data_IF_935683827117
#
_entry.id   IF_935683827117
#
_cell.length_a   1.000
_cell.length_b   1.000
_cell.length_c   1.000
_cell.angle_alpha   90.00
_cell.angle_beta   90.00
_cell.angle_gamma   90.00
#
_symmetry.space_group_name_H-M   'P 1'
#
loop_
_entity.id
_entity.type
_entity.pdbx_description
1 polymer ?
#
# COMPACT_ATOMS: atom_id res chain seq x y z
N UNK A 1 13.02 4.64 -1.80
CA UNK A 1 11.96 4.12 -1.57
C UNK A 1 12.35 4.21 -0.01
N UNK A 2 11.56 4.91 0.81
CA UNK A 2 11.44 5.28 2.31
C UNK A 2 10.54 4.09 3.01
N UNK A 3 9.65 3.19 2.17
CA UNK A 3 9.03 1.98 2.72
C UNK A 3 9.02 1.45 2.37
N UNK A 4 9.41 -0.15 3.21
CA UNK A 4 9.84 -1.42 3.28
C UNK A 4 8.64 -2.17 3.08
N UNK A 5 8.62 -3.42 3.20
CA UNK A 5 7.56 -4.70 3.33
C UNK A 5 7.09 -4.80 5.24
N UNK A 6 8.61 -4.45 5.68
CA UNK A 6 8.22 -4.79 7.00
C UNK A 6 8.15 -3.23 7.57
N UNK A 7 8.31 -2.16 6.81
CA UNK A 7 7.86 -0.84 7.75
C UNK A 7 6.68 -0.36 7.85
N UNK A 8 5.82 -0.43 6.49
CA UNK A 8 4.47 -0.72 6.53
C UNK A 8 3.83 -0.90 7.76
N UNK A 9 3.71 -2.32 7.61
CA UNK A 9 3.32 -3.38 8.71
C UNK A 9 2.96 -2.57 9.87
N UNK A 10 4.59 -2.25 10.41
CA UNK A 10 5.04 -1.93 11.93
C UNK A 10 4.35 -0.68 12.15
N UNK A 11 4.35 0.15 10.89
CA UNK A 11 3.83 1.76 11.82
C UNK A 11 1.99 1.48 11.63
N UNK A 12 1.61 0.87 10.78
CA UNK A 12 0.46 0.78 11.34
C UNK A 12 -0.37 -0.45 12.01
N UNK A 13 0.22 -1.27 13.14
CA UNK A 13 0.26 -1.83 13.70
C UNK A 13 0.52 -1.58 15.17
N UNK A 14 1.37 0.23 15.45
CA UNK A 14 1.65 0.69 16.17
C UNK A 14 0.85 2.01 16.25
N UNK A 15 -0.02 2.64 15.03
CA UNK A 15 -1.06 3.21 14.49
C UNK A 15 -2.67 2.93 15.50
N UNK A 16 -2.21 1.32 15.30
CA UNK A 16 -3.49 0.68 16.19
C UNK A 16 -3.45 0.75 17.59
N UNK A 17 -2.33 0.60 17.90
CA UNK A 17 -1.88 0.46 19.41
C UNK A 17 -1.91 1.92 19.97
N UNK A 18 -1.63 2.74 19.96
CA UNK A 18 -1.96 3.99 20.11
C UNK A 18 -3.45 4.32 19.96
N UNK A 19 -3.94 4.25 19.01
CA UNK A 19 -5.40 4.66 18.98
C UNK A 19 -6.20 3.50 19.60
N UNK A 20 -6.03 2.48 20.54
CA UNK A 20 -6.25 1.52 21.10
C UNK A 20 -6.33 2.32 22.41
N UNK A 21 -5.49 2.90 22.96
CA UNK A 21 -4.85 3.62 24.02
C UNK A 21 -6.39 4.57 24.46
N UNK A 22 -6.99 5.40 23.34
CA UNK A 22 -7.66 6.54 23.85
C UNK A 22 -9.51 5.48 23.54
N UNK A 23 -10.59 6.29 24.30
CA UNK A 23 -11.41 5.86 24.53
C UNK A 23 -12.42 6.48 24.14
N UNK A 24 -12.47 7.65 23.03
CA UNK A 24 -12.90 8.17 22.14
C UNK A 24 -13.61 8.23 20.93
N UNK A 25 -14.61 8.48 20.18
CA UNK A 25 -15.37 7.90 19.15
C UNK A 25 -14.80 7.49 18.06
N UNK A 26 -13.38 8.97 17.94
CA UNK A 26 -12.72 9.11 16.23
C UNK A 26 -10.78 8.17 16.46
N UNK A 27 -11.30 7.12 17.57
CA UNK A 27 -9.52 6.83 17.78
C UNK A 27 -9.31 5.54 16.78
N UNK A 28 -10.16 4.86 15.84
CA UNK A 28 -10.03 4.31 14.91
C UNK A 28 -9.83 5.09 13.89
N UNK A 29 -10.09 6.38 13.45
CA UNK A 29 -9.85 6.92 12.32
C UNK A 29 -8.65 7.52 12.25
N UNK A 30 -8.07 7.76 13.48
CA UNK A 30 -6.50 8.52 13.82
C UNK A 30 -5.33 7.64 13.84
N UNK A 31 -5.92 6.00 13.67
CA UNK A 31 -5.05 4.65 13.31
C UNK A 31 -4.25 4.77 12.00
N UNK A 32 -4.93 5.98 11.24
CA UNK A 32 -4.69 5.60 9.48
C UNK A 32 -3.71 7.39 9.31
N UNK A 33 -3.36 7.44 8.14
CA UNK A 33 -2.40 8.40 8.03
C UNK A 33 -0.86 8.37 8.55
N UNK A 34 -0.44 7.44 9.25
CA UNK A 34 0.66 7.49 10.06
C UNK A 34 1.87 7.03 8.92
N UNK A 35 1.45 5.94 8.45
CA UNK A 35 2.50 5.57 7.23
C UNK A 35 3.13 6.79 6.20
N UNK A 36 2.03 7.95 5.86
CA UNK A 36 2.10 8.94 5.55
C UNK A 36 3.28 9.85 6.50
N UNK A 37 2.67 10.26 7.44
CA UNK A 37 3.41 10.78 8.49
C UNK A 37 5.25 10.33 8.90
N UNK A 38 4.90 9.08 9.01
CA UNK A 38 6.24 8.44 9.59
C UNK A 38 7.33 8.45 7.97
N UNK A 39 6.83 8.88 6.79
CA UNK A 39 7.37 8.98 6.02
C UNK A 39 8.50 10.17 5.74
N UNK A 40 7.61 11.84 6.10
CA UNK A 40 8.07 12.51 5.81
C UNK A 40 9.73 12.78 6.75
N UNK A 41 10.46 11.78 8.09
CA UNK A 41 11.15 12.20 8.53
C UNK A 41 12.53 11.58 8.01
N UNK A 42 12.45 10.21 7.81
CA UNK A 42 13.74 10.25 6.76
C UNK A 42 13.91 10.68 5.45
N UNK A 43 12.43 11.03 4.77
CA UNK A 43 13.13 12.04 3.79
C UNK A 43 13.16 13.62 3.81
N UNK A 44 12.99 13.91 4.80
CA UNK A 44 13.66 15.21 4.98
C UNK A 44 15.11 14.89 5.78
N UNK A 45 15.45 14.07 6.44
CA UNK A 45 16.48 13.48 6.48
C UNK A 45 17.85 13.52 5.05
N UNK A 46 16.81 12.54 4.20
CA UNK A 46 17.85 12.59 3.44
C UNK A 46 17.99 14.19 2.32
N UNK A 47 16.86 14.63 2.25
CA UNK A 47 17.07 16.18 1.99
C UNK A 47 18.40 17.13 2.40
N UNK A 48 17.91 17.05 3.97
CA UNK A 48 18.77 17.96 4.49
C UNK A 48 20.88 17.05 4.51
N UNK A 49 20.73 15.63 4.27
CA UNK A 49 22.06 15.24 4.16
C UNK A 49 22.48 15.56 2.70
N UNK A 50 21.41 15.39 1.34
CA UNK A 50 21.97 15.72 0.29
C UNK A 50 21.98 17.17 -0.05
N UNK A 51 22.08 18.33 1.05
CA UNK A 51 22.96 19.92 0.95
C UNK A 51 23.64 19.62 1.44
N UNK A 52 24.34 19.08 2.23
CA UNK A 52 25.82 18.68 3.23
C UNK A 52 26.68 17.82 2.47
N UNK A 53 25.93 16.74 1.57
CA UNK A 53 27.12 16.25 0.87
C UNK A 53 26.80 16.05 -0.54
N UNK A 54 27.57 16.98 -0.79
CA UNK A 54 27.60 16.82 -2.96
C UNK A 54 28.28 15.54 -3.14
N UNK A 55 27.56 14.84 -3.88
CA UNK A 55 27.83 13.73 -4.46
C UNK A 55 28.10 13.78 -5.66
N UNK A 56 29.67 14.09 -6.13
CA UNK A 56 29.81 14.19 -7.51
C UNK A 56 30.16 12.83 -8.00
N UNK A 57 28.70 11.89 -8.07
CA UNK A 57 28.64 11.06 -9.18
C UNK A 57 28.00 11.09 -9.85
N UNK A 58 28.37 10.30 -11.37
CA UNK A 58 27.28 10.30 -12.23
C UNK A 58 26.65 9.21 -11.71
N UNK A 59 25.42 8.79 -11.52
CA UNK A 59 24.31 7.91 -11.48
C UNK A 59 24.97 6.45 -12.57
N UNK A 60 25.32 6.24 -12.15
CA UNK A 60 25.57 4.66 -13.16
C UNK A 60 24.34 3.68 -13.05
N UNK A 61 23.28 3.64 -13.60
CA UNK A 61 22.52 2.48 -13.29
C UNK A 61 22.87 1.34 -13.24
N UNK A 62 22.86 0.42 -12.25
CA UNK A 62 23.45 -0.78 -12.32
C UNK A 62 22.66 -1.65 -13.38
N UNK A 63 22.88 -1.53 -14.81
CA UNK A 63 22.23 -2.96 -15.30
C UNK A 63 22.75 -3.90 -14.97
N UNK A 64 21.65 -4.33 -14.49
CA UNK A 64 21.60 -5.64 -14.26
C UNK A 64 22.32 -6.80 -15.09
N UNK A 65 23.16 -7.90 -14.31
CA UNK A 65 24.00 -8.69 -15.02
C UNK A 65 23.73 -9.48 -16.36
N UNK A 66 23.88 -9.21 -17.10
CA UNK A 66 23.32 -10.24 -18.40
C UNK A 66 23.31 -11.92 -18.23
N UNK A 67 22.19 -11.95 -17.29
CA UNK A 67 21.61 -13.21 -17.68
C UNK A 67 21.18 -13.83 -18.48
N UNK A 68 21.96 -15.27 -18.99
CA UNK A 68 22.04 -15.91 -20.61
C UNK A 68 20.86 -17.06 -19.84
N UNK A 69 20.83 -18.07 -18.96
CA UNK A 69 20.31 -18.97 -18.32
C UNK A 69 19.61 -18.90 -17.31
N UNK A 70 18.45 -19.97 -16.93
CA UNK A 70 18.06 -20.03 -15.58
C UNK A 70 19.05 -20.64 -14.33
N UNK A 71 19.84 -21.54 -14.74
CA UNK A 71 21.25 -21.20 -13.89
C UNK A 71 21.78 -21.05 -13.28
N UNK A 72 22.12 -19.76 -14.02
CA UNK A 72 23.00 -18.71 -13.84
C UNK A 72 21.49 -17.75 -12.75
N UNK A 73 20.25 -17.60 -12.82
CA UNK A 73 19.76 -17.09 -12.05
C UNK A 73 19.88 -17.67 -10.73
N UNK A 74 19.68 -18.98 -10.76
CA UNK A 74 19.45 -20.20 -9.79
C UNK A 74 20.54 -20.28 -8.73
N UNK A 75 21.66 -20.20 -9.24
CA UNK A 75 23.49 -19.50 -8.44
C UNK A 75 23.19 -18.30 -7.74
N UNK A 76 22.50 -16.88 -8.75
CA UNK A 76 22.48 -15.73 -8.00
C UNK A 76 21.91 -15.97 -7.06
N UNK A 77 20.32 -16.89 -7.07
CA UNK A 77 19.49 -16.60 -5.76
C UNK A 77 20.12 -17.26 -4.60
N UNK A 78 20.80 -18.60 -4.64
CA UNK A 78 21.63 -18.85 -4.24
C UNK A 78 23.05 -18.23 -3.05
N UNK A 79 23.25 -17.45 -3.86
CA UNK A 79 24.57 -16.62 -3.60
C UNK A 79 23.93 -15.55 -2.67
N UNK A 80 22.95 -14.58 -3.05
CA UNK A 80 21.95 -13.72 -2.40
C UNK A 80 21.35 -14.22 -0.91
N UNK A 81 20.73 -15.45 -1.04
CA UNK A 81 20.47 -15.76 0.09
C UNK A 81 20.89 -15.34 1.75
N UNK A 82 22.13 -15.67 2.18
CA UNK A 82 22.34 -16.09 2.83
C UNK A 82 22.83 -14.23 3.29
N UNK A 83 22.91 -13.37 2.74
CA UNK A 83 23.10 -11.81 2.97
C UNK A 83 21.50 -11.22 3.09
N UNK A 84 20.28 -11.38 2.40
CA UNK A 84 19.26 -11.49 2.69
C UNK A 84 18.68 -11.57 4.15
N UNK A 85 19.37 -13.30 4.27
CA UNK A 85 18.97 -13.88 5.54
C UNK A 85 19.56 -13.05 6.99
N UNK A 86 20.78 -12.64 7.03
CA UNK A 86 21.78 -11.55 7.53
C UNK A 86 20.67 -10.10 7.79
N UNK A 87 20.82 -9.39 6.41
CA UNK A 87 19.61 -7.90 6.24
C UNK A 87 18.38 -8.29 7.23
N UNK A 88 17.48 -9.20 6.71
CA UNK A 88 16.51 -9.72 7.35
C UNK A 88 16.40 -9.83 8.93
N UNK A 89 17.86 -9.95 9.58
CA UNK A 89 17.58 -10.45 10.64
C UNK A 89 17.98 -9.69 11.65
N UNK A 90 19.31 -8.62 10.84
CA UNK A 90 19.52 -7.18 11.53
C UNK A 90 17.80 -6.30 11.88
N UNK A 91 17.34 -6.36 10.44
CA UNK A 91 16.21 -5.61 10.52
C UNK A 91 14.94 -5.90 11.28
N UNK A 92 14.93 -7.38 11.91
CA UNK A 92 13.96 -7.64 12.65
C UNK A 92 14.16 -7.83 14.46
N UNK A 93 16.07 -7.64 14.61
CA UNK A 93 16.36 -8.14 15.42
C UNK A 93 15.91 -6.91 16.62
N UNK A 94 15.95 -5.61 16.53
CA UNK A 94 15.48 -4.49 17.30
C UNK A 94 14.25 -4.96 17.83
N UNK A 95 13.08 -5.07 16.92
CA UNK A 95 11.30 -5.27 17.24
C UNK A 95 11.70 -6.41 17.68
N UNK A 96 12.21 -7.87 17.90
CA UNK A 96 11.85 -8.66 18.57
C UNK A 96 12.90 -8.59 20.03
N UNK A 97 13.64 -8.19 20.08
CA UNK A 97 14.57 -7.58 21.48
C UNK A 97 13.40 -6.90 22.29
N UNK A 98 12.97 -5.90 21.39
CA UNK A 98 11.73 -4.66 22.37
C UNK A 98 10.62 -5.66 22.68
N UNK A 99 10.14 -6.36 22.33
CA UNK A 99 9.16 -7.46 22.04
C UNK A 99 9.75 -8.37 23.31
N UNK A 100 10.84 -8.80 23.33
CA UNK A 100 11.12 -9.78 24.88
C UNK A 100 11.67 -8.77 26.19
N UNK A 101 12.01 -7.97 25.53
CA UNK A 101 12.31 -7.17 27.00
C UNK A 101 10.79 -7.03 27.59
N UNK A 102 9.92 -6.74 27.11
CA UNK A 102 8.34 -6.37 26.94
C UNK A 102 7.29 -7.33 27.51
N UNK A 103 7.54 -8.79 27.03
CA UNK A 103 7.47 -10.00 27.09
C UNK A 103 7.77 -10.40 28.33
N UNK A 104 9.21 -10.04 29.11
CA UNK A 104 9.92 -10.76 30.28
C UNK A 104 9.11 -9.70 31.54
N UNK A 105 8.95 -8.34 31.29
CA UNK A 105 8.45 -7.26 32.50
C UNK A 105 7.16 -6.50 32.18
N UNK A 106 6.38 -6.89 31.51
CA UNK A 106 5.00 -6.23 31.15
C UNK A 106 4.09 -7.08 30.61
N UNK A 107 3.92 -7.71 29.63
CA UNK A 107 3.07 -8.33 28.96
C UNK A 107 2.94 -9.62 29.39
N UNK A 108 3.63 -10.57 29.96
CA UNK A 108 3.77 -11.86 30.70
C UNK A 108 2.30 -12.18 29.44
N UNK A 109 2.81 -12.94 28.53
CA UNK A 109 1.48 -13.42 27.79
C UNK A 109 1.72 -15.06 27.82
N UNK A 110 0.41 -15.56 27.79
CA UNK A 110 0.40 -17.24 27.98
C UNK A 110 1.55 -17.36 26.94
N UNK A 111 1.99 -18.95 27.31
CA UNK A 111 2.69 -19.44 26.72
C UNK A 111 2.32 -20.12 25.39
N UNK A 112 1.29 -20.17 25.26
CA UNK A 112 0.49 -20.42 23.72
C UNK A 112 0.17 -19.41 22.78
N UNK A 113 0.01 -18.18 23.70
CA UNK A 113 -0.30 -16.95 22.60
C UNK A 113 1.31 -16.62 22.27
N UNK A 114 2.43 -16.33 22.97
CA UNK A 114 3.93 -16.72 22.79
C UNK A 114 4.28 -17.48 21.90
N UNK A 115 3.82 -18.64 21.81
CA UNK A 115 3.99 -19.98 20.82
C UNK A 115 4.08 -19.47 19.51
N UNK A 116 2.55 -18.61 19.35
CA UNK A 116 2.12 -18.59 17.78
C UNK A 116 2.67 -16.96 17.54
N UNK A 117 3.06 -16.10 18.02
CA UNK A 117 3.74 -14.81 17.74
C UNK A 117 5.48 -15.24 17.34
N UNK A 118 5.72 -16.62 18.05
CA UNK A 118 7.25 -16.67 17.66
C UNK A 118 7.33 -17.37 16.16
N UNK A 119 5.96 -18.48 16.03
CA UNK A 119 6.19 -18.96 14.72
C UNK A 119 5.31 -18.32 13.97
N UNK A 120 4.63 -17.38 13.81
CA UNK A 120 4.63 -16.02 13.16
C UNK A 120 5.91 -15.32 12.50
N UNK A 121 6.60 -15.04 13.75
CA UNK A 121 7.99 -14.48 13.17
C UNK A 121 8.77 -15.06 12.34
N UNK A 122 8.81 -16.41 12.71
CA UNK A 122 9.60 -17.52 12.13
C UNK A 122 9.22 -17.35 10.50
N UNK A 123 7.96 -17.37 10.17
CA UNK A 123 7.41 -17.17 9.17
C UNK A 123 7.65 -16.10 7.87
N UNK A 124 7.69 -14.94 9.23
CA UNK A 124 7.52 -13.80 8.60
C UNK A 124 9.33 -13.64 7.66
N UNK A 125 10.24 -14.26 8.77
CA UNK A 125 11.47 -14.12 8.72
C UNK A 125 11.67 -14.64 7.11
N UNK A 126 10.83 -15.85 7.40
CA UNK A 126 11.36 -16.81 6.06
C UNK A 126 11.02 -16.71 4.78
N UNK A 127 9.93 -15.61 5.08
CA UNK A 127 8.57 -14.93 3.84
C UNK A 127 9.61 -13.90 3.23
N UNK A 128 10.30 -12.89 4.17
CA UNK A 128 10.84 -12.04 3.86
C UNK A 128 12.35 -12.09 3.20
N UNK A 129 13.10 -13.11 3.46
CA UNK A 129 14.43 -13.60 3.15
C UNK A 129 14.25 -13.84 1.15
N UNK A 130 12.70 -14.40 1.28
CA UNK A 130 12.42 -15.27 -0.26
C UNK A 130 12.08 -14.04 -1.24
N UNK A 131 11.36 -13.54 -0.19
CA UNK A 131 10.63 -12.28 -1.14
C UNK A 131 11.72 -11.14 -1.57
N UNK A 132 12.98 -10.73 -1.04
CA UNK A 132 13.43 -9.60 -0.91
C UNK A 132 14.66 -10.16 -2.13
N UNK A 133 15.09 -11.49 -1.95
CA UNK A 133 15.69 -12.25 -2.74
C UNK A 133 15.14 -12.36 -4.26
N UNK A 134 13.87 -12.74 -4.30
CA UNK A 134 13.26 -13.26 -5.41
C UNK A 134 13.20 -11.55 -6.25
N UNK A 135 12.80 -10.43 -5.34
CA UNK A 135 12.41 -9.20 -5.86
C UNK A 135 13.63 -8.37 -6.42
N UNK A 136 14.90 -8.60 -5.67
CA UNK A 136 16.23 -8.17 -6.20
C UNK A 136 16.77 -8.67 -7.03
N UNK A 137 17.00 -10.28 -7.23
CA UNK A 137 17.80 -10.76 -8.08
C UNK A 137 17.18 -11.57 -9.32
N UNK A 138 15.79 -11.50 -9.15
CA UNK A 138 14.30 -12.18 -10.05
C UNK A 138 14.14 -10.66 -11.11
N UNK A 139 13.51 -9.51 -10.64
CA UNK A 139 12.47 -8.78 -10.82
C UNK A 139 13.46 -7.36 -11.40
N UNK A 140 14.81 -7.12 -10.47
CA UNK A 140 15.33 -5.99 -11.25
C UNK A 140 15.74 -6.30 -12.08
N UNK A 141 16.86 -7.53 -13.03
CA UNK A 141 17.11 -7.72 -13.97
C UNK A 141 15.74 -7.91 -15.09
N UNK A 142 14.75 -8.87 -14.87
CA UNK A 142 13.95 -8.92 -15.61
C UNK A 142 13.05 -7.95 -15.87
N UNK A 143 12.92 -6.58 -14.88
CA UNK A 143 11.83 -5.04 -15.55
C UNK A 143 13.09 -4.85 -16.48
N UNK A 144 14.42 -4.80 -16.20
CA UNK A 144 15.40 -3.99 -17.11
C UNK A 144 15.33 -4.42 -18.30
N UNK A 145 15.46 -5.65 -18.37
CA UNK A 145 15.35 -6.50 -19.16
C UNK A 145 14.32 -6.70 -20.59
N UNK A 146 12.87 -6.46 -20.04
CA UNK A 146 11.89 -6.06 -20.34
C UNK A 146 11.58 -4.80 -20.84
N UNK A 147 12.02 -3.86 -20.09
CA UNK A 147 11.87 -2.51 -20.23
C UNK A 147 12.21 -2.23 -21.88
N UNK A 148 13.87 -2.68 -21.65
CA UNK A 148 14.86 -2.46 -23.11
C UNK A 148 14.30 -3.00 -24.45
N UNK A 149 13.73 -4.42 -23.91
CA UNK A 149 13.48 -5.00 -25.29
C UNK A 149 12.31 -4.55 -25.69
N UNK A 150 11.31 -4.18 -24.95
CA UNK A 150 9.62 -3.13 -25.59
C UNK A 150 9.63 -2.07 -26.12
N UNK A 151 10.57 -1.34 -25.79
CA UNK A 151 11.18 -0.27 -25.79
C UNK A 151 11.58 0.15 -27.52
N UNK A 152 12.44 -1.02 -27.61
CA UNK A 152 13.52 -1.40 -28.69
C UNK A 152 12.62 -2.01 -29.94
N UNK A 153 11.63 -2.09 -29.97
CA UNK A 153 10.39 -2.62 -31.01
C UNK A 153 9.74 -1.32 -31.56
N UNK A 154 9.64 -1.55 -33.05
CA UNK A 154 9.19 -0.54 -33.86
C UNK A 154 7.69 0.00 -33.60
N UNK A 155 7.19 -0.51 -32.50
CA UNK A 155 5.85 -0.34 -32.05
C UNK A 155 5.92 0.27 -30.41
N UNK A 156 6.91 0.36 -29.81
CA UNK A 156 7.13 1.01 -28.85
C UNK A 156 6.51 1.31 -27.82
N UNK A 157 5.10 2.31 -28.43
CA UNK A 157 3.58 2.79 -27.73
C UNK A 157 3.01 1.52 -26.85
N UNK A 158 3.58 -0.32 -27.31
CA UNK A 158 3.09 -1.14 -26.57
C UNK A 158 3.45 -1.03 -25.00
N UNK A 159 4.26 -0.26 -24.94
CA UNK A 159 4.96 -0.05 -23.50
C UNK A 159 3.92 0.64 -22.83
N UNK A 160 3.18 0.80 -23.04
CA UNK A 160 1.91 1.99 -22.64
C UNK A 160 1.05 0.72 -21.89
N UNK A 161 -0.21 0.25 -22.89
CA UNK A 161 -0.75 -0.66 -22.18
C UNK A 161 -0.13 -2.06 -21.23
N UNK A 162 0.87 -2.36 -21.92
CA UNK A 162 1.44 -3.83 -20.94
C UNK A 162 1.94 -2.95 -19.85
N UNK A 163 2.57 -1.57 -19.58
CA UNK A 163 2.73 -1.44 -18.27
C UNK A 163 1.32 -0.98 -17.76
N UNK A 164 0.33 -0.61 -17.87
CA UNK A 164 -0.91 -0.28 -17.34
C UNK A 164 -1.09 -1.70 -16.92
N UNK A 165 -1.30 -3.01 -17.52
CA UNK A 165 -1.35 -4.59 -17.03
C UNK A 165 -0.33 -5.18 -16.21
N UNK A 166 0.60 -4.70 -15.71
CA UNK A 166 1.89 -4.80 -15.11
C UNK A 166 1.35 -4.04 -13.86
N UNK A 167 1.32 -2.50 -13.79
CA UNK A 167 0.46 -2.11 -12.81
C UNK A 167 -0.47 -2.67 -12.25
N UNK A 168 -1.66 -2.88 -12.80
CA UNK A 168 -2.79 -3.75 -12.30
C UNK A 168 -2.20 -5.12 -11.05
N UNK A 169 -1.54 -5.33 -11.75
CA UNK A 169 -1.31 -6.96 -11.27
C UNK A 169 -0.29 -6.44 -9.89
N UNK A 170 0.97 -5.47 -9.95
CA UNK A 170 1.98 -4.93 -9.21
C UNK A 170 1.06 -4.58 -7.69
N UNK A 171 -0.23 -4.14 -7.37
CA UNK A 171 -0.42 -3.90 -6.47
C UNK A 171 -1.57 -4.85 -5.86
N UNK A 172 -1.21 -6.32 -6.89
CA UNK A 172 -2.14 -7.38 -5.89
C UNK A 172 -0.62 -8.47 -5.58
N UNK A 173 0.10 -8.32 -5.98
CA UNK A 173 1.62 -8.79 -5.36
C UNK A 173 2.39 -8.23 -4.49
N UNK A 174 2.12 -6.76 -4.09
CA UNK A 174 2.77 -6.26 -2.80
C UNK A 174 1.94 -6.42 -1.41
N UNK A 175 2.42 -6.93 -0.79
CA UNK A 175 2.43 -7.79 0.86
C UNK A 175 1.61 -6.73 1.42
N UNK A 176 2.32 -5.38 1.45
CA UNK A 176 2.18 -4.33 2.21
C UNK A 176 0.55 -3.56 1.60
N UNK A 177 0.04 -3.82 0.29
CA UNK A 177 -1.40 -3.38 0.03
C UNK A 177 -1.97 -4.63 0.73
N UNK A 178 -2.27 -5.49 0.94
CA UNK A 178 -2.65 -6.38 1.64
C UNK A 178 -2.80 -6.68 3.10
N UNK A 179 -2.04 -6.23 3.53
CA UNK A 179 -2.38 -5.83 5.17
C UNK A 179 -2.82 -4.01 5.29
N UNK A 180 -2.67 -3.43 4.53
CA UNK A 180 -3.29 -2.57 4.39
C UNK A 180 -5.25 -2.61 4.51
N UNK A 181 -5.16 -3.20 3.23
CA UNK A 181 -6.95 -3.66 3.18
C UNK A 181 -7.58 -3.93 4.33
N UNK A 182 -6.74 -5.36 4.70
CA UNK A 182 -7.15 -5.58 5.56
C UNK A 182 -7.93 -5.20 7.36
N UNK A 183 -6.41 -4.14 7.30
CA UNK A 183 -6.25 -4.06 8.63
C UNK A 183 -7.96 -2.76 8.04
N UNK A 184 -8.26 -2.02 7.33
CA UNK A 184 -9.41 -1.39 7.00
C UNK A 184 -10.52 -1.77 6.82
N UNK A 185 -10.48 -2.96 6.52
CA UNK A 185 -11.79 -3.88 6.26
C UNK A 185 -11.99 -4.17 7.78
N UNK A 186 -11.24 -4.47 8.84
CA UNK A 186 -11.39 -4.80 10.23
C UNK A 186 -11.66 -3.51 10.92
N UNK A 187 -10.88 -2.11 10.78
CA UNK A 187 -11.16 -1.30 11.72
C UNK A 187 -12.53 -0.37 11.37
N UNK A 188 -13.26 -0.98 9.94
CA UNK A 188 -14.54 -0.21 9.76
C UNK A 188 -15.13 -1.50 9.75
N UNK A 189 -15.12 -2.10 9.96
CA UNK A 189 -16.22 -3.16 10.52
C UNK A 189 -16.64 -3.83 8.85
N UNK A 190 -15.89 -3.61 7.76
CA UNK A 190 -16.33 -4.06 6.77
C UNK A 190 -17.66 -3.45 6.58
N UNK A 191 -17.27 -2.22 6.62
CA UNK A 191 -17.75 -0.54 6.29
C UNK A 191 -17.35 -0.05 4.92
N UNK A 192 -15.86 -0.54 4.57
CA UNK A 192 -15.09 -0.34 3.37
C UNK A 192 -14.49 -1.63 3.45
N UNK A 193 -15.22 -2.04 1.58
CA UNK A 193 -14.89 -3.58 1.50
C UNK A 193 -13.22 -3.38 1.10
N UNK A 194 -12.45 -4.27 1.52
CA UNK A 194 -11.03 -4.78 0.88
C UNK A 194 -10.70 -4.75 -0.50
N UNK A 195 -11.94 -5.40 -1.23
CA UNK A 195 -11.89 -5.54 -2.64
C UNK A 195 -11.82 -4.84 -3.29
N UNK A 196 -13.09 -3.33 -2.99
CA UNK A 196 -13.60 -2.69 -3.51
C UNK A 196 -11.93 -1.34 -2.89
N UNK A 197 -11.16 -1.31 -2.28
CA UNK A 197 -10.62 -0.86 -2.16
C UNK A 197 -8.86 -1.29 -2.95
N UNK A 198 -8.62 -2.46 -3.43
CA UNK A 198 -8.01 -3.37 -4.26
C UNK A 198 -8.05 -3.10 -5.80
N UNK A 199 -9.47 -3.16 -5.68
CA UNK A 199 -9.29 -2.79 -7.58
C UNK A 199 -9.34 -1.11 -7.46
N UNK A 200 -10.11 -0.56 -6.76
CA UNK A 200 -9.71 1.18 -7.03
C UNK A 200 -8.10 1.29 -6.82
N UNK A 201 -6.94 1.29 -6.14
CA UNK A 201 -5.80 1.01 -5.73
C UNK A 201 -5.30 0.57 -7.63
N UNK A 202 -5.70 -0.77 -7.83
CA UNK A 202 -4.94 -1.85 -8.75
C UNK A 202 -5.22 -0.82 -10.26
N UNK A 203 -6.62 -0.27 -10.47
CA UNK A 203 -6.91 0.91 -11.63
C UNK A 203 -6.18 2.03 -11.44
N UNK A 204 -6.18 2.72 -10.23
CA UNK A 204 -4.95 4.11 -10.09
C UNK A 204 -3.54 3.59 -10.40
N UNK A 205 -3.08 2.56 -9.96
CA UNK A 205 -1.40 2.50 -10.34
C UNK A 205 -1.55 1.52 -11.82
N UNK A 206 -2.12 1.14 -12.78
CA UNK A 206 -2.45 0.56 -13.97
C UNK A 206 -2.40 2.01 -14.40
N UNK A 207 -3.04 3.17 -14.18
CA UNK A 207 -3.30 4.64 -14.95
C UNK A 207 -1.47 5.56 -15.21
N UNK A 208 -1.34 5.13 -13.42
CA UNK A 208 0.00 5.83 -12.74
C UNK A 208 1.11 5.39 -14.23
N UNK A 209 1.16 3.97 -13.79
CA UNK A 209 1.91 3.26 -14.98
C UNK A 209 1.64 3.47 -16.62
N UNK A 210 0.77 3.73 -17.06
CA UNK A 210 0.55 3.85 -18.33
C UNK A 210 1.16 5.38 -18.41
N UNK A 211 0.84 6.57 -17.76
CA UNK A 211 1.23 8.00 -17.94
C UNK A 211 2.83 8.16 -17.93
N UNK A 212 3.72 7.06 -17.01
CA UNK A 212 4.58 7.23 -16.82
C UNK A 212 5.45 6.43 -17.98
N UNK A 213 4.90 5.57 -18.80
CA UNK A 213 5.21 4.94 -19.94
C UNK A 213 5.30 5.99 -21.05
N UNK A 214 3.97 6.73 -20.56
CA UNK A 214 3.94 7.72 -22.16
C UNK A 214 5.19 9.01 -21.66
N UNK A 215 5.45 9.30 -20.68
CA UNK A 215 6.52 10.05 -20.13
C UNK A 215 7.79 9.28 -20.40
N UNK A 216 8.16 8.28 -20.52
CA UNK A 216 9.42 7.65 -20.84
C UNK A 216 9.54 7.55 -21.97
N UNK A 217 8.58 7.65 -22.80
CA UNK A 217 8.55 7.36 -24.62
C UNK A 217 8.67 8.85 -25.07
N UNK A 218 8.26 10.37 -24.83
CA UNK A 218 8.06 11.53 -24.94
C UNK A 218 8.96 12.33 -24.18
N UNK A 219 9.58 11.74 -23.19
CA UNK A 219 10.47 12.59 -22.73
C UNK A 219 9.84 13.90 -21.59
N UNK A 220 8.55 14.05 -21.64
CA UNK A 220 8.14 14.93 -20.85
C UNK A 220 8.52 15.00 -19.37
N UNK A 221 8.32 16.03 -18.83
CA UNK A 221 8.29 16.64 -17.57
C UNK A 221 7.92 15.55 -16.19
N UNK A 222 8.17 14.94 -15.49
CA UNK A 222 7.19 14.20 -14.26
C UNK A 222 6.30 15.82 -13.53
N UNK A 223 6.37 16.66 -13.56
CA UNK A 223 5.68 18.07 -13.09
C UNK A 223 4.46 18.07 -14.29
N UNK A 224 4.48 18.29 -15.07
CA UNK A 224 3.15 18.22 -15.72
C UNK A 224 2.09 17.19 -15.59
N UNK A 225 2.41 15.95 -14.76
CA UNK A 225 1.83 14.92 -13.59
C UNK A 225 1.33 15.17 -12.21
N UNK A 226 2.57 15.59 -11.77
CA UNK A 226 2.24 15.32 -10.59
C UNK A 226 1.63 16.85 -9.84
N UNK A 227 1.86 18.00 -10.43
CA UNK A 227 1.15 19.64 -10.01
C UNK A 227 -0.26 19.07 -9.76
N UNK A 228 -0.21 18.91 -11.38
CA UNK A 228 -2.30 18.72 -11.52
C UNK A 228 -2.88 17.30 -10.37
N UNK A 229 -2.22 16.07 -10.06
CA UNK A 229 -2.53 15.17 -9.33
C UNK A 229 -2.75 15.56 -8.24
N UNK A 230 -1.29 16.05 -7.55
CA UNK A 230 -1.22 16.17 -6.09
C UNK A 230 -2.41 17.42 -5.97
N UNK A 231 -2.87 18.59 -7.24
CA UNK A 231 -3.90 19.43 -7.14
C UNK A 231 -5.27 18.76 -6.63
N UNK A 232 -5.36 17.69 -7.27
CA UNK A 232 -6.92 16.80 -7.65
C UNK A 232 -6.72 16.27 -6.38
N UNK A 233 -5.60 15.56 -5.41
CA UNK A 233 -5.86 14.73 -4.33
C UNK A 233 -5.83 15.72 -3.11
N UNK A 234 -5.48 17.00 -3.17
CA UNK A 234 -5.80 17.98 -2.14
C UNK A 234 -6.95 18.45 -2.22
N UNK A 235 -7.88 18.83 -3.45
CA UNK A 235 -9.04 19.44 -3.62
C UNK A 235 -9.90 18.35 -2.77
N UNK A 236 -9.85 17.04 -3.69
CA UNK A 236 -10.61 15.73 -2.95
C UNK A 236 -10.93 15.66 -1.38
N UNK A 237 -9.99 15.85 -0.75
CA UNK A 237 -9.56 15.94 0.46
C UNK A 237 -11.03 16.95 1.63
N UNK A 238 -11.34 17.71 1.04
CA UNK A 238 -12.17 18.69 1.30
C UNK A 238 -13.36 18.31 0.84
N UNK A 239 -13.46 17.02 0.38
CA UNK A 239 -14.74 16.35 -0.32
C UNK A 239 -15.13 14.90 0.27
N UNK A 240 -14.37 14.93 1.15
CA UNK A 240 -14.22 12.93 1.67
C UNK A 240 -14.24 13.28 2.98
N UNK A 241 -14.84 12.03 3.84
CA UNK A 241 -14.54 11.97 5.10
C UNK A 241 -12.82 11.89 5.58
N UNK A 242 -12.59 12.40 6.71
CA UNK A 242 -11.18 12.02 6.88
C UNK A 242 -10.57 10.95 7.14
N UNK A 243 -11.29 9.69 7.21
CA UNK A 243 -10.46 8.44 7.29
C UNK A 243 -9.88 8.52 5.98
N UNK A 244 -11.11 8.08 4.87
CA UNK A 244 -10.71 8.35 3.49
C UNK A 244 -9.60 8.95 2.80
N UNK A 245 -9.07 10.04 3.40
CA UNK A 245 -7.97 11.12 3.43
C UNK A 245 -6.79 10.18 4.23
N UNK A 246 -7.02 9.38 5.31
CA UNK A 246 -5.61 9.11 5.92
C UNK A 246 -5.55 8.04 5.19
N UNK A 247 -6.69 7.20 5.17
CA UNK A 247 -6.36 5.57 3.98
C UNK A 247 -6.06 5.75 2.70
N UNK A 248 -6.39 6.65 1.93
CA UNK A 248 -5.68 7.31 0.82
C UNK A 248 -3.92 8.16 1.03
N UNK A 249 -3.51 8.91 2.09
CA UNK A 249 -2.37 8.82 2.12
C UNK A 249 -1.39 7.81 2.15
N UNK A 250 -1.78 6.72 3.72
CA UNK A 250 -1.39 6.07 3.29
C UNK A 250 -0.81 4.61 2.38
N UNK A 251 -2.14 4.54 1.67
CA UNK A 251 -2.31 4.38 0.76
C UNK A 251 -0.97 4.38 -0.64
N UNK A 252 -0.63 5.79 -0.76
CA UNK A 252 0.58 6.10 -1.71
C UNK A 252 1.71 5.53 -1.29
N UNK A 253 1.69 5.56 0.16
CA UNK A 253 3.05 4.86 1.06
C UNK A 253 3.03 3.64 0.63
N UNK A 254 2.00 2.57 0.39
CA UNK A 254 2.18 1.83 0.25
C UNK A 254 2.09 1.19 -1.10
N UNK A 255 1.28 1.88 -2.06
CA UNK A 255 1.50 1.51 -3.35
C UNK A 255 3.24 1.42 -4.06
N UNK A 256 3.67 2.58 -3.30
CA UNK A 256 5.32 2.60 -4.02
C UNK A 256 6.07 1.82 -2.99
N UNK A 257 5.65 0.74 -2.95
CA UNK A 257 6.71 -0.49 -2.27
C UNK A 257 7.52 -1.45 -2.76
N UNK A 258 8.09 -2.22 -2.74
CA UNK A 258 8.94 -3.05 -3.22
C UNK A 258 8.93 -3.77 -4.38
N UNK A 259 7.61 -3.70 -4.51
CA UNK A 259 7.38 -4.39 -6.09
C UNK A 259 7.46 -2.83 -7.34
N UNK A 260 6.90 -1.98 -6.68
CA UNK A 260 7.51 -0.79 -7.76
C UNK A 260 8.90 -0.24 -8.09
N UNK A 261 9.18 -0.68 -6.57
CA UNK A 261 10.99 -0.15 -6.84
C UNK A 261 11.83 -1.21 -7.67
N UNK A 262 11.31 -2.70 -7.44
CA UNK A 262 12.23 -3.86 -7.66
C UNK A 262 11.52 -4.07 -9.31
N UNK A 263 10.55 -3.83 -9.49
CA UNK A 263 9.99 -4.11 -11.41
C UNK A 263 9.55 -2.62 -11.83
N UNK A 264 8.54 -2.18 -11.39
CA UNK A 264 8.40 -1.12 -12.19
C UNK A 264 9.80 0.08 -12.94
N UNK A 265 9.94 0.27 -11.41
CA UNK A 265 11.33 1.17 -11.76
C UNK A 265 12.35 0.68 -12.86
N UNK A 266 13.07 -0.48 -12.61
CA UNK A 266 13.49 -0.98 -13.81
C UNK A 266 13.02 -1.22 -14.95
N UNK A 267 11.98 -1.33 -15.25
CA UNK A 267 11.08 -1.48 -16.26
C UNK A 267 11.83 -0.12 -17.12
N UNK A 268 10.68 0.85 -16.26
CA UNK A 268 11.08 2.23 -16.54
C UNK A 268 12.26 2.72 -16.92
N UNK A 269 13.49 2.57 -16.26
CA UNK A 269 15.11 2.63 -16.63
C UNK A 269 15.26 1.85 -17.66
N UNK A 270 14.96 0.44 -18.16
CA UNK A 270 15.49 -0.63 -19.06
C UNK A 270 15.11 0.20 -20.88
N UNK A 271 13.53 0.77 -20.50
CA UNK A 271 12.81 1.29 -21.51
C UNK A 271 13.37 2.85 -22.01
N UNK A 272 13.78 3.83 -20.73
CA UNK A 272 14.38 4.77 -20.92
C UNK A 272 15.95 4.98 -21.72
N UNK A 273 16.74 4.00 -20.95
CA UNK A 273 18.10 3.64 -21.71
C UNK A 273 17.69 3.24 -23.33
N UNK A 274 17.00 2.22 -23.76
CA UNK A 274 16.56 1.95 -24.53
C UNK A 274 16.61 2.99 -26.00
N UNK A 275 15.88 3.88 -25.63
CA UNK A 275 15.16 5.29 -26.01
C UNK A 275 16.70 6.69 -26.20
N UNK A 276 17.72 5.77 -25.56
CA UNK A 276 18.32 6.97 -25.14
C UNK A 276 18.04 8.44 -24.64
N UNK A 277 17.19 8.08 -23.48
CA UNK A 277 16.70 9.00 -22.50
C UNK A 277 17.35 9.44 -21.38
N UNK A 278 17.85 10.45 -20.42
CA UNK A 278 18.40 10.35 -19.11
C UNK A 278 17.30 9.65 -18.03
N UNK A 279 17.97 8.54 -17.28
CA UNK A 279 17.53 8.17 -16.36
C UNK A 279 16.66 8.44 -15.04
N UNK A 280 17.27 9.40 -14.64
CA UNK A 280 17.41 9.96 -13.40
C UNK A 280 16.29 11.00 -13.87
N UNK A 281 16.24 11.55 -14.86
CA UNK A 281 15.16 12.30 -15.19
C UNK A 281 13.72 11.85 -15.47
N UNK A 282 13.67 10.62 -16.60
CA UNK A 282 12.80 10.42 -17.49
C UNK A 282 12.19 8.69 -16.61
N UNK A 283 12.64 8.17 -16.09
CA UNK A 283 12.40 7.40 -15.48
C UNK A 283 11.77 7.27 -13.80
N UNK A 284 13.04 7.87 -12.87
CA UNK A 284 12.42 7.50 -11.14
C UNK A 284 11.26 8.27 -11.07
N UNK A 285 10.54 9.05 -11.96
CA UNK A 285 9.28 9.69 -11.84
C UNK A 285 8.09 8.72 -12.02
N UNK A 286 8.31 7.45 -11.79
CA UNK A 286 7.39 6.28 -12.12
C UNK A 286 6.88 6.09 -10.41
N UNK A 287 8.03 6.11 -9.79
CA UNK A 287 8.02 6.04 -8.37
C UNK A 287 7.01 6.85 -7.42
N UNK A 288 6.93 8.40 -8.34
CA UNK A 288 6.34 9.44 -7.69
C UNK A 288 5.25 9.23 -7.80
N UNK A 289 4.84 9.04 -9.45
CA UNK A 289 3.50 8.99 -9.78
C UNK A 289 2.57 7.62 -9.43
N UNK A 290 3.23 6.74 -9.13
CA UNK A 290 2.32 5.62 -8.42
C UNK A 290 2.28 5.86 -7.10
N UNK A 291 3.11 6.85 -6.61
CA UNK A 291 2.27 6.77 -4.72
C UNK A 291 1.67 7.80 -4.71
N UNK A 292 1.25 8.78 -5.80
CA UNK A 292 0.08 9.66 -5.82
C UNK A 292 -0.95 9.66 -6.36
N UNK A 293 -1.01 8.92 -7.44
CA UNK A 293 -2.70 8.04 -7.73
C UNK A 293 -3.28 7.94 -6.27
N UNK A 294 -2.56 6.56 -5.76
CA UNK A 294 -3.89 5.86 -4.79
C UNK A 294 -4.58 6.75 -4.36
N UNK A 295 -3.65 8.22 -3.85
CA UNK A 295 -4.32 9.42 -3.00
C UNK A 295 -6.01 9.57 -3.51
N UNK A 296 -5.90 9.97 -5.08
CA UNK A 296 -6.86 10.41 -5.67
C UNK A 296 -8.30 9.03 -5.79
N UNK A 297 -7.49 7.80 -6.18
CA UNK A 297 -8.31 6.49 -6.67
C UNK A 297 -9.38 6.35 -5.02
N UNK A 298 -8.50 6.64 -4.02
CA UNK A 298 -8.85 6.11 -2.89
C UNK A 298 -10.00 7.15 -2.67
N UNK A 299 -9.58 8.42 -2.38
CA UNK A 299 -10.62 9.67 -1.98
C UNK A 299 -11.62 9.61 -3.07
N UNK A 300 -11.68 9.14 -4.35
CA UNK A 300 -12.62 9.13 -5.41
C UNK A 300 -14.05 7.76 -4.84
N UNK A 301 -13.18 6.59 -4.62
CA UNK A 301 -14.09 5.53 -3.91
C UNK A 301 -14.53 6.08 -2.30
N UNK A 302 -14.07 7.17 -1.62
CA UNK A 302 -14.73 7.72 -0.57
C UNK A 302 -16.02 8.91 -1.05
N UNK A 303 -15.97 9.43 -2.15
CA UNK A 303 -16.94 10.00 -3.26
C UNK A 303 -18.34 9.14 -3.30
N UNK A 304 -17.69 8.29 -3.90
CA UNK A 304 -18.60 7.06 -4.42
C UNK A 304 -19.44 5.99 -2.86
N UNK A 305 -18.63 6.25 -2.23
CA UNK A 305 -19.21 5.74 -1.08
C UNK A 305 -19.91 6.52 0.04
N UNK A 306 -19.95 7.93 -0.10
CA UNK A 306 -20.88 8.89 0.54
C UNK A 306 -22.11 8.90 -0.07
N UNK A 307 -22.32 8.68 -1.92
CA UNK A 307 -23.64 9.40 -2.87
C UNK A 307 -23.89 7.84 -1.97
N UNK A 308 -23.54 6.72 -2.31
CA UNK A 308 -24.52 5.24 -1.76
C UNK A 308 -25.40 5.36 -0.67
N UNK A 309 -24.31 5.72 0.71
CA UNK A 309 -24.87 6.19 1.80
C UNK A 309 -26.21 6.89 1.87
N UNK A 310 -25.98 8.12 1.13
CA UNK A 310 -27.29 9.02 0.94
C UNK A 310 -28.51 8.52 0.35
N UNK A 311 -28.13 7.83 -0.97
CA UNK A 311 -29.30 7.09 -1.80
C UNK A 311 -29.66 6.18 -0.93
N UNK A 312 -29.13 5.72 0.15
CA UNK A 312 -29.86 4.40 0.95
C UNK A 312 -30.42 4.99 1.88
N UNK A 313 -29.86 6.03 2.08
CA UNK A 313 -30.88 7.10 3.40
C UNK A 313 -32.13 7.85 2.86
N UNK A 314 -32.12 8.21 1.94
CA UNK A 314 -33.18 8.47 0.74
C UNK A 314 -33.87 7.48 0.84
N UNK A 315 -33.85 6.76 0.36
CA UNK A 315 -35.02 5.49 0.14
C UNK A 315 -35.33 4.47 1.31
N UNK A 316 -34.64 4.94 2.35
CA UNK A 316 -35.13 4.34 3.86
C UNK A 316 -35.97 5.47 4.33
N UNK A 317 -36.19 6.68 4.17
CA UNK A 317 -37.24 7.34 4.41
C UNK A 317 -38.07 7.68 3.15
N UNK A 318 -38.12 7.32 2.18
CA UNK A 318 -39.15 7.18 0.89
C UNK A 318 -40.35 6.05 1.52
N UNK A 319 -39.85 4.89 1.92
CA UNK A 319 -40.43 3.75 2.55
C UNK A 319 -40.81 3.97 4.39
N UNK A 320 -41.74 5.04 4.38
CA UNK A 320 -42.49 4.73 5.61
C UNK A 320 -42.67 3.90 5.76
N UNK A 321 -42.62 2.26 6.38
CA UNK A 321 -43.58 1.30 7.12
C UNK A 321 -44.33 2.33 7.55
N UNK A 322 -45.79 2.16 7.61
CA UNK A 322 -46.49 2.63 9.06
C UNK A 322 -46.63 0.99 9.28
N UNK A 323 -45.71 0.61 10.09
CA UNK A 323 -45.76 -0.84 10.72
C UNK A 323 -47.46 -0.09 11.34
N UNK A 324 -48.44 -0.97 11.46
CA UNK A 324 -49.32 -0.77 11.78
C UNK A 324 -49.46 -1.98 13.44
N UNK A 325 -48.32 -1.06 13.87
CA UNK A 325 -48.23 -1.43 15.99
C UNK A 325 -49.61 -2.59 16.04
N UNK A 326 -50.54 -1.70 15.83
CA UNK A 326 -51.88 -2.77 16.43
C UNK A 326 -51.92 -3.78 15.80
N UNK A 327 -52.02 -4.04 14.58
CA UNK A 327 -51.76 -5.60 13.80
C UNK A 327 -50.41 -6.62 14.49
N UNK A 328 -49.52 -5.80 15.21
CA UNK A 328 -47.83 -6.55 15.63
C UNK A 328 -48.72 -7.13 17.01
N UNK A 329 -49.48 -6.24 17.72
CA UNK A 329 -49.93 -6.50 18.93
C UNK A 329 -51.32 -7.25 19.18
N UNK A 330 -52.03 -7.58 17.74
CA UNK A 330 -53.73 -8.68 18.12
C UNK A 330 -53.07 -10.14 18.26
N UNK A 331 -51.69 -10.16 17.78
CA UNK A 331 -51.55 -11.62 17.86
C UNK A 331 -51.12 -12.15 18.73
N UNK A 332 -50.79 -11.74 19.94
CA UNK A 332 -50.06 -12.06 21.31
C UNK A 332 -50.91 -11.75 22.39
N UNK A 333 -50.89 -12.70 23.06
CA UNK A 333 -51.93 -13.00 24.43
C UNK A 333 -51.17 -12.13 25.55
N UNK A 334 -52.12 -11.03 26.12
CA UNK A 334 -51.17 -10.08 27.29
C UNK A 334 -50.05 -10.15 28.09
N UNK A 335 -50.30 -11.13 28.48
CA UNK A 335 -48.90 -11.73 29.58
C UNK A 335 -47.42 -12.04 28.83
N UNK A 336 -47.47 -12.27 27.74
CA UNK A 336 -46.62 -11.92 26.62
C UNK A 336 -45.30 -10.70 26.13
N UNK A 337 -46.06 -10.24 26.19
CA UNK A 337 -46.14 -8.79 25.72
C UNK A 337 -45.70 -8.04 27.08
N UNK A 338 -46.35 -8.42 28.52
CA UNK A 338 -45.28 -7.93 29.99
C UNK A 338 -43.77 -8.42 30.18
N UNK A 339 -43.64 -9.78 29.35
CA UNK A 339 -42.63 -10.65 29.31
C UNK A 339 -41.50 -9.57 28.54
N UNK A 340 -41.79 -9.48 27.26
CA UNK A 340 -40.97 -8.81 26.42
C UNK A 340 -40.30 -7.55 26.99
N UNK A 341 -41.68 -6.57 27.49
CA UNK A 341 -40.90 -5.44 27.75
C UNK A 341 -40.52 -5.85 29.21
N UNK A 342 -40.64 -6.28 29.95
CA UNK A 342 -39.42 -6.62 31.04
C UNK A 342 -37.97 -6.46 30.50
N UNK A 343 -38.12 -7.27 29.68
CA UNK A 343 -36.54 -7.81 28.82
C UNK A 343 -35.62 -6.50 27.98
N UNK A 344 -36.67 -5.57 27.64
CA UNK A 344 -36.04 -4.33 27.27
C UNK A 344 -35.52 -3.33 28.11
N UNK A 345 -35.69 -3.09 29.58
CA UNK A 345 -35.34 -2.40 30.27
C UNK A 345 -33.97 -3.19 31.27
N UNK A 346 -33.15 -4.16 30.98
CA UNK A 346 -32.22 -4.51 31.46
C UNK A 346 -30.86 -3.40 30.45
#
# INVERSE_FOLDING_TARGET
VTTGPMTVPFIMAFGIGISATRSDKHAADDSFGLVALCSIGPILAVLILSLVYQTEGSFSPEIGRNIATSVEVGQLFFEAVPDYMKEIAVSLLPITVFFGLFQMFSLKLEKKTLSKILIGLVYTYIGLVLFLTGANVGFIPAGNALGTVLAALPYSWILIPLGMLIGYFIVKAEPAVYVLMKQVEELTDGAISGKAMQISLSIGVAVSVGLSMIRVLTGISVLWFLIPGYVIALGLTFLVPKIFTAIAFDSGGVASGPMTATFLLPLAQGACIAMGGDVVRDAFGVVAMVAMTPLITIQILGVLYMRRETQSADRSTGVEYQVDISELFAEYEDDEIIEFLSLIHI
#
